data_IF_773903968223
#
_entry.id   IF_773903968223
#
_cell.length_a   1.000
_cell.length_b   1.000
_cell.length_c   1.000
_cell.angle_alpha   90.00
_cell.angle_beta   90.00
_cell.angle_gamma   90.00
#
_symmetry.space_group_name_H-M   'P 1'
#
loop_
_entity.id
_entity.type
_entity.pdbx_description
1 polymer ?
#
# COMPACT_ATOMS: atom_id res chain seq x y z
N UNK A 1 -11.18 17.02 -2.61
CA UNK A 1 -10.96 15.69 -3.19
C UNK A 1 -11.87 15.84 -4.56
N UNK A 2 -11.64 15.73 -5.70
CA UNK A 2 -12.48 14.81 -6.62
C UNK A 2 -12.51 13.33 -6.40
N UNK A 3 -13.50 13.05 -7.21
CA UNK A 3 -13.55 11.17 -6.90
C UNK A 3 -12.96 11.17 -8.05
N UNK A 4 -12.41 11.50 -8.79
CA UNK A 4 -11.33 10.93 -10.25
C UNK A 4 -10.12 11.38 -9.57
N UNK A 5 -9.50 11.84 -8.51
CA UNK A 5 -8.44 12.07 -7.67
C UNK A 5 -8.16 11.03 -7.19
N UNK A 6 -9.23 10.82 -6.39
CA UNK A 6 -9.33 9.45 -5.76
C UNK A 6 -9.21 8.21 -6.00
N UNK A 7 -9.85 7.64 -7.16
CA UNK A 7 -9.28 6.81 -8.15
C UNK A 7 -8.05 6.87 -8.67
N UNK A 8 -7.65 7.43 -8.90
CA UNK A 8 -5.88 8.01 -9.12
C UNK A 8 -5.10 7.32 -7.90
N UNK A 9 -5.42 8.20 -6.85
CA UNK A 9 -4.33 7.48 -5.54
C UNK A 9 -4.84 6.31 -4.79
N UNK A 10 -5.86 5.40 -5.43
CA UNK A 10 -6.14 4.42 -4.93
C UNK A 10 -5.33 3.47 -6.33
N UNK A 11 -5.56 4.05 -7.58
CA UNK A 11 -4.45 3.19 -8.78
C UNK A 11 -3.13 3.19 -7.86
N UNK A 12 -2.61 4.31 -7.73
CA UNK A 12 -0.78 4.15 -7.19
C UNK A 12 -1.22 3.30 -6.12
N UNK A 13 -1.77 3.04 -5.15
CA UNK A 13 -2.17 2.58 -4.03
C UNK A 13 -1.96 0.87 -4.33
N UNK A 14 -2.84 0.64 -5.20
CA UNK A 14 -3.08 -0.84 -5.83
C UNK A 14 -1.49 -1.18 -6.85
N UNK A 15 -1.41 -0.49 -7.48
CA UNK A 15 0.30 -0.56 -8.39
C UNK A 15 1.54 -0.82 -7.20
N UNK A 16 1.10 -0.03 -6.18
CA UNK A 16 2.88 -0.06 -5.42
C UNK A 16 2.00 -1.36 -3.95
N UNK A 17 0.95 -1.55 -3.85
CA UNK A 17 1.04 -2.46 -3.27
C UNK A 17 0.68 -4.31 -3.39
N UNK A 18 0.79 -3.96 -5.44
CA UNK A 18 1.17 -4.97 -5.88
C UNK A 18 2.84 -5.54 -6.38
N UNK A 19 3.11 -4.57 -6.56
CA UNK A 19 4.69 -4.46 -6.70
C UNK A 19 5.21 -4.71 -5.58
N UNK A 20 5.24 -4.30 -4.54
CA UNK A 20 5.69 -4.91 -3.31
C UNK A 20 5.46 -6.20 -2.90
N UNK A 21 4.68 -7.19 -3.06
CA UNK A 21 4.47 -8.12 -3.06
C UNK A 21 5.13 -9.05 -4.36
N UNK A 22 5.45 -8.74 -5.16
CA UNK A 22 6.08 -8.94 -6.62
C UNK A 22 7.97 -8.89 -6.11
N UNK A 23 8.35 -7.98 -5.29
CA UNK A 23 9.67 -7.61 -4.43
C UNK A 23 9.87 -8.70 -3.29
N UNK A 24 8.54 -8.98 -2.64
CA UNK A 24 9.14 -9.61 -1.38
C UNK A 24 8.79 -11.06 -1.77
N UNK A 25 8.50 -11.60 -2.62
CA UNK A 25 8.33 -13.09 -3.21
C UNK A 25 7.52 -13.68 -2.15
N UNK A 26 6.90 -12.97 -1.79
CA UNK A 26 5.53 -14.16 -1.44
C UNK A 26 6.19 -14.68 0.06
N UNK A 27 7.03 -13.54 0.81
CA UNK A 27 7.22 -13.59 2.06
C UNK A 27 6.35 -11.94 2.85
N UNK A 28 5.81 -11.96 3.95
CA UNK A 28 5.48 -11.46 4.80
C UNK A 28 3.52 -11.24 4.55
N UNK A 29 3.04 -10.11 3.98
CA UNK A 29 1.81 -9.88 3.47
C UNK A 29 0.93 -10.73 2.34
N UNK A 30 0.16 -11.29 2.60
CA UNK A 30 -0.70 -12.10 1.26
C UNK A 30 -1.10 -10.91 0.70
N UNK A 31 -1.70 -11.11 -0.67
CA UNK A 31 -2.36 -10.33 -1.96
C UNK A 31 -3.21 -9.27 -1.47
N UNK A 32 -3.95 -9.34 -0.87
CA UNK A 32 -5.39 -8.55 -0.56
C UNK A 32 -5.00 -7.57 0.41
N UNK A 33 -4.27 -7.52 1.68
CA UNK A 33 -3.89 -6.73 2.53
C UNK A 33 -2.94 -6.12 2.29
N UNK A 34 -1.67 -6.77 1.37
CA UNK A 34 -0.87 -5.60 0.48
C UNK A 34 -1.61 -4.98 -0.32
N UNK A 35 -2.87 -5.39 -0.80
CA UNK A 35 -3.25 -4.42 -2.17
C UNK A 35 -3.98 -2.95 -1.11
N UNK A 36 -4.58 -3.45 0.36
CA UNK A 36 -5.26 -2.62 1.04
C UNK A 36 -4.59 -1.79 1.90
N UNK A 37 -3.44 -1.97 2.32
CA UNK A 37 -2.23 -1.38 2.95
C UNK A 37 -1.88 -0.75 1.80
N UNK A 38 -1.47 -0.87 0.88
CA UNK A 38 -0.87 0.61 -0.33
C UNK A 38 -2.13 1.36 -0.33
N UNK A 39 -3.32 0.87 -0.99
CA UNK A 39 -4.38 2.09 -0.89
C UNK A 39 -4.44 2.91 0.30
N UNK A 40 -4.58 2.35 1.64
CA UNK A 40 -4.35 3.20 2.54
C UNK A 40 -3.64 4.00 2.75
N UNK A 41 -2.12 3.47 2.49
CA UNK A 41 -1.01 4.56 2.53
C UNK A 41 -0.90 5.39 1.82
N UNK A 42 -1.40 5.39 0.23
CA UNK A 42 -1.57 6.71 -0.32
C UNK A 42 -2.35 7.52 -0.49
N UNK A 43 -3.66 7.23 0.31
CA UNK A 43 -4.88 7.90 0.81
C UNK A 43 -4.22 8.78 1.81
N UNK A 44 -3.64 8.59 2.87
CA UNK A 44 -2.94 8.74 3.99
C UNK A 44 -1.99 9.50 3.51
N UNK A 45 -1.08 9.24 2.95
CA UNK A 45 -0.19 10.39 2.44
C UNK A 45 -0.56 11.32 1.35
N UNK A 46 -1.68 11.24 0.64
CA UNK A 46 -2.19 12.24 -0.25
C UNK A 46 -2.88 13.36 0.76
N UNK A 47 -4.02 13.01 1.47
CA UNK A 47 -4.89 13.57 2.51
C UNK A 47 -3.82 14.47 3.19
N UNK A 48 -2.76 14.33 4.48
CA UNK A 48 -1.77 14.82 4.41
C UNK A 48 -1.30 16.11 3.89
N UNK A 49 -0.63 15.87 2.65
CA UNK A 49 -0.01 16.73 1.58
C UNK A 49 -1.09 17.67 1.53
N UNK A 50 -2.39 17.61 0.65
CA UNK A 50 -3.63 18.20 0.68
C UNK A 50 -3.43 19.10 1.86
N UNK A 51 -3.68 18.70 2.91
CA UNK A 51 -4.33 19.80 4.59
C UNK A 51 -3.04 20.95 4.50
N UNK A 52 -1.63 20.27 4.27
CA UNK A 52 -0.88 21.06 4.81
C UNK A 52 -0.48 22.11 3.32
N UNK A 53 -1.75 21.92 2.06
CA UNK A 53 -1.35 22.67 0.97
C UNK A 53 -0.40 22.18 -0.03
N UNK A 54 0.59 21.75 0.13
CA UNK A 54 1.51 21.41 -0.38
C UNK A 54 1.51 20.83 -1.91
N UNK A 55 2.59 20.76 -2.65
CA UNK A 55 2.62 20.81 -4.33
C UNK A 55 2.75 19.07 -4.09
N UNK A 56 2.23 18.14 -4.99
CA UNK A 56 3.46 17.08 -5.27
C UNK A 56 2.22 15.70 -4.52
N UNK A 57 0.96 16.14 -4.33
CA UNK A 57 0.24 14.91 -3.86
C UNK A 57 0.47 13.31 -4.54
N UNK A 58 0.65 13.24 -5.78
CA UNK A 58 0.73 12.10 -6.20
C UNK A 58 2.02 11.06 -5.89
N UNK A 59 2.99 11.77 -5.62
CA UNK A 59 4.45 11.68 -4.94
C UNK A 59 4.45 11.44 -3.99
N UNK A 60 3.81 11.65 -2.95
CA UNK A 60 3.21 11.38 -1.60
C UNK A 60 2.05 10.84 -1.29
N UNK A 61 1.58 10.21 -2.20
CA UNK A 61 0.30 9.16 -2.21
C UNK A 61 1.77 8.12 -2.59
N UNK A 62 2.42 8.31 -3.57
CA UNK A 62 3.90 6.70 -3.50
C UNK A 62 4.05 6.56 -2.44
N UNK A 63 4.91 7.69 -1.96
CA UNK A 63 5.57 7.30 -0.34
C UNK A 63 5.16 7.04 0.69
N UNK A 64 3.96 7.37 0.89
CA UNK A 64 2.99 7.31 1.78
C UNK A 64 2.39 5.34 1.86
N UNK A 65 2.19 5.03 0.44
CA UNK A 65 1.64 3.62 -0.13
C UNK A 65 3.02 2.83 0.36
N UNK A 66 4.24 2.89 0.20
CA UNK A 66 5.52 2.36 -0.07
C UNK A 66 6.11 2.30 1.87
N UNK A 67 5.82 3.77 2.92
CA UNK A 67 5.98 3.59 3.84
C UNK A 67 5.49 3.04 4.51
N UNK A 68 3.95 2.33 4.59
CA UNK A 68 3.35 1.72 5.17
C UNK A 68 3.24 0.53 4.70
N UNK A 69 3.71 0.47 3.59
CA UNK A 69 3.95 -1.75 3.22
C UNK A 69 5.23 -2.13 3.80
N UNK A 70 5.83 -1.16 3.90
CA UNK A 70 7.42 -1.46 4.48
C UNK A 70 7.61 -1.73 6.03
N UNK A 71 6.58 -0.41 6.55
CA UNK A 71 5.87 -0.93 7.78
C UNK A 71 5.44 -2.32 8.58
N UNK A 72 4.41 -2.49 8.22
CA UNK A 72 3.77 -3.32 7.73
C UNK A 72 4.59 -5.16 7.24
N UNK A 73 5.37 -4.83 6.44
CA UNK A 73 6.54 -6.03 5.37
C UNK A 73 7.14 -6.42 6.86
N UNK A 74 7.96 -5.41 7.32
CA UNK A 74 9.35 -5.15 8.47
C UNK A 74 8.76 -5.68 9.89
N UNK A 75 7.51 -5.39 10.59
CA UNK A 75 7.13 -5.47 11.52
C UNK A 75 6.09 -6.75 11.75
N UNK A 76 5.66 -7.82 9.93
CA UNK A 76 4.85 -8.91 10.14
C UNK A 76 6.16 -9.72 9.41
N UNK A 77 7.02 -9.90 10.34
CA UNK A 77 8.18 -11.23 10.17
C UNK A 77 7.70 -12.43 10.24
N UNK A 78 6.66 -12.77 11.26
CA UNK A 78 6.79 -13.86 11.44
C UNK A 78 5.34 -14.75 10.60
N UNK A 79 5.49 -15.68 10.43
CA UNK A 79 4.56 -16.81 9.57
C UNK A 79 2.80 -16.16 8.74
N UNK A 80 2.77 -16.39 7.73
CA UNK A 80 2.11 -15.79 6.82
C UNK A 80 0.02 -16.19 7.45
N UNK A 81 -0.75 -15.29 8.68
CA UNK A 81 -1.54 -15.11 8.66
C UNK A 81 -2.83 -16.15 8.22
N UNK A 82 -2.65 -16.11 7.16
CA UNK A 82 -3.67 -16.81 6.18
C UNK A 82 -3.09 -18.15 4.79
N UNK A 83 -2.24 -19.04 5.87
CA UNK A 83 -1.91 -20.07 4.92
C UNK A 83 -3.18 -20.78 4.60
N UNK A 84 -4.03 -20.77 3.32
CA UNK A 84 -5.01 -21.64 3.37
C UNK A 84 -3.55 -22.99 2.84
N UNK A 85 -3.58 -24.21 4.08
CA UNK A 85 -2.47 -24.94 4.05
C UNK A 85 -3.53 -25.54 2.33
N UNK A 86 -2.63 -25.51 1.16
CA UNK A 86 -2.74 -26.09 0.30
C UNK A 86 -2.03 -27.76 0.41
N UNK A 87 -2.80 -28.52 0.86
CA UNK A 87 -1.69 -29.84 0.79
C UNK A 87 -1.59 -30.32 -0.65
N UNK A 88 -0.66 -30.36 -0.73
CA UNK A 88 0.23 -31.41 -1.72
C UNK A 88 1.12 -32.77 -0.85
#
# INVERSE_FOLDING_TARGET
MTFMYLLAYATIGLVIGWLSRLLTKQRGVTMLPSLAFGVLGALAGSFIVQTVGLAGTAFYAAVGAIGVLFTVNVFRQEEPIFTETEKV
#
